data_IF_304513613745
#
_entry.id   IF_304513613745
#
_cell.length_a   1.000
_cell.length_b   1.000
_cell.length_c   1.000
_cell.angle_alpha   90.00
_cell.angle_beta   90.00
_cell.angle_gamma   90.00
#
_symmetry.space_group_name_H-M   'P 1'
#
loop_
_entity.id
_entity.type
_entity.pdbx_description
1 polymer ?
#
# COMPACT_ATOMS: atom_id res chain seq x y z
N UNK A 1 -66.03 -6.91 7.49
CA UNK A 1 -64.88 -7.49 8.07
C UNK A 1 -63.75 -6.87 7.16
N UNK A 2 -63.32 -6.04 7.90
CA UNK A 2 -61.82 -5.31 7.31
C UNK A 2 -60.65 -5.80 7.61
N UNK A 3 -59.87 -6.16 6.37
CA UNK A 3 -58.98 -6.71 6.31
C UNK A 3 -57.77 -5.92 6.72
N UNK A 4 -56.98 -5.55 7.73
CA UNK A 4 -55.84 -4.50 8.01
C UNK A 4 -54.43 -5.70 6.97
N UNK A 5 -54.31 -4.70 6.04
CA UNK A 5 -53.16 -4.72 5.38
C UNK A 5 -51.73 -4.29 6.31
N UNK A 6 -51.14 -5.39 6.60
CA UNK A 6 -50.22 -4.76 7.54
C UNK A 6 -48.60 -4.35 6.34
N UNK A 7 -48.69 -3.18 6.41
CA UNK A 7 -47.55 -2.40 6.15
C UNK A 7 -46.47 -2.47 6.53
N UNK A 8 -45.47 -3.69 6.28
CA UNK A 8 -43.77 -4.37 6.92
C UNK A 8 -43.09 -3.03 6.28
N UNK A 9 -42.15 -2.35 7.23
CA UNK A 9 -41.49 -1.43 6.97
C UNK A 9 -40.40 -1.68 5.82
N UNK A 10 -39.96 -1.85 4.90
CA UNK A 10 -38.82 -2.27 4.03
C UNK A 10 -37.31 -1.96 5.33
N UNK A 11 -37.61 -1.49 6.05
CA UNK A 11 -36.48 -0.81 7.33
C UNK A 11 -36.13 -2.08 8.42
N UNK A 12 -36.69 -3.12 8.17
CA UNK A 12 -36.79 -3.90 9.21
C UNK A 12 -35.93 -5.37 8.85
N UNK A 13 -35.31 -5.49 7.74
CA UNK A 13 -34.92 -6.23 7.46
C UNK A 13 -33.55 -6.82 8.78
N UNK A 14 -33.87 -7.15 10.04
CA UNK A 14 -32.99 -7.74 10.68
C UNK A 14 -31.80 -8.91 10.13
N UNK A 15 -30.88 -9.02 10.19
CA UNK A 15 -29.95 -9.61 9.33
C UNK A 15 -30.19 -10.69 10.03
N UNK A 16 -29.60 -12.11 9.34
CA UNK A 16 -30.09 -13.41 9.78
C UNK A 16 -28.41 -13.55 10.72
N UNK A 17 -28.53 -13.45 11.68
CA UNK A 17 -27.34 -14.15 12.64
C UNK A 17 -26.46 -15.56 11.87
N UNK A 18 -25.35 -14.70 10.60
CA UNK A 18 -24.69 -15.34 10.04
C UNK A 18 -24.18 -14.73 8.79
N UNK A 19 -24.66 -13.60 8.47
CA UNK A 19 -23.88 -12.68 7.53
C UNK A 19 -22.82 -11.98 8.14
N UNK A 20 -21.62 -12.76 7.74
CA UNK A 20 -20.10 -12.30 7.49
C UNK A 20 -20.12 -10.70 7.42
N UNK A 21 -19.47 -10.01 8.07
CA UNK A 21 -18.55 -8.47 7.32
C UNK A 21 -18.03 -8.48 6.30
N UNK A 22 -18.99 -7.91 5.40
CA UNK A 22 -18.75 -7.25 3.87
C UNK A 22 -18.02 -6.30 3.63
N UNK A 23 -16.49 -6.13 3.07
CA UNK A 23 -15.71 -5.48 2.76
C UNK A 23 -15.83 -4.93 1.25
N UNK A 24 -15.80 -3.69 1.22
CA UNK A 24 -15.38 -3.42 0.11
C UNK A 24 -14.09 -2.51 -0.52
N UNK A 25 -13.17 -3.18 -0.97
CA UNK A 25 -11.97 -2.26 -1.70
C UNK A 25 -12.08 -1.56 -2.47
N UNK A 26 -11.32 -0.02 -2.32
CA UNK A 26 -11.21 0.71 -3.39
C UNK A 26 -9.65 1.00 -3.62
N UNK A 27 -9.07 0.51 -4.10
CA UNK A 27 -7.55 0.84 -4.54
C UNK A 27 -7.59 0.43 -6.28
N UNK A 28 -6.14 0.61 -6.65
CA UNK A 28 -5.54 0.11 -7.65
C UNK A 28 -5.32 -2.02 -6.98
N UNK A 29 -5.57 -2.43 -8.20
CA UNK A 29 -5.58 -4.36 -7.89
C UNK A 29 -4.64 -5.01 -9.02
N UNK A 30 -4.30 -6.12 -9.06
CA UNK A 30 -3.33 -7.06 -9.73
C UNK A 30 -4.36 -7.16 -11.00
N UNK A 31 -4.23 -7.43 -12.24
CA UNK A 31 -2.81 -7.77 -12.43
C UNK A 31 -1.89 -6.42 -12.40
N UNK A 32 -2.80 -5.15 -12.30
CA UNK A 32 -1.91 -3.88 -12.25
C UNK A 32 -0.65 -3.85 -11.29
N UNK A 33 0.66 -3.78 -11.72
CA UNK A 33 1.88 -3.46 -11.20
C UNK A 33 2.20 -2.49 -10.47
N UNK A 34 1.70 -2.72 -9.45
CA UNK A 34 1.85 -1.56 -8.33
C UNK A 34 1.80 -2.26 -6.63
N UNK A 35 2.49 -1.43 -6.29
CA UNK A 35 2.51 -1.65 -4.65
C UNK A 35 1.48 -1.33 -4.23
N UNK A 36 0.56 -0.46 -4.22
CA UNK A 36 -0.79 -0.54 -3.49
C UNK A 36 -1.75 -1.54 -3.88
N UNK A 37 -1.63 -1.98 -5.13
CA UNK A 37 -2.47 -3.05 -5.58
C UNK A 37 -1.77 -4.06 -5.47
N UNK A 38 -0.60 -4.63 -4.85
CA UNK A 38 0.03 -5.95 -4.03
C UNK A 38 -1.14 -5.78 -2.31
N UNK A 39 -0.87 -4.46 -1.79
CA UNK A 39 -1.19 -4.45 -0.50
C UNK A 39 -2.75 -3.99 -0.18
N UNK A 40 -3.42 -3.87 -1.19
CA UNK A 40 -4.43 -4.00 -1.65
C UNK A 40 -5.47 -5.45 -1.36
N UNK A 41 -4.59 -6.28 -2.29
CA UNK A 41 -4.51 -7.65 -2.49
C UNK A 41 -4.67 -8.60 -0.93
N UNK A 42 -3.15 -8.13 -0.48
CA UNK A 42 -2.74 -8.76 0.36
C UNK A 42 -3.85 -8.90 2.08
N UNK A 43 -4.04 -6.87 1.95
CA UNK A 43 -5.21 -6.87 2.90
C UNK A 43 -6.20 -7.40 3.26
N UNK A 44 -6.67 -7.85 1.76
CA UNK A 44 -7.97 -8.46 1.44
C UNK A 44 -7.83 -9.88 1.80
N UNK A 45 -7.09 -10.24 1.59
CA UNK A 45 -6.56 -12.14 1.81
C UNK A 45 -5.95 -11.72 3.49
N UNK A 46 -5.59 -11.13 4.02
CA UNK A 46 -5.69 -10.96 5.26
C UNK A 46 -6.84 -10.76 6.08
N UNK A 47 -7.57 -10.02 5.59
CA UNK A 47 -8.96 -10.09 6.69
C UNK A 47 -10.08 -11.30 6.41
N UNK A 48 -9.66 -11.97 5.06
CA UNK A 48 -10.58 -13.11 4.68
C UNK A 48 -10.21 -14.53 5.42
N UNK A 49 -9.16 -14.13 6.25
CA UNK A 49 -8.74 -15.83 7.29
C UNK A 49 -9.78 -15.41 8.74
N UNK A 50 -10.90 -14.63 8.76
CA UNK A 50 -11.93 -14.52 9.59
C UNK A 50 -13.04 -15.25 9.25
N UNK A 51 -13.52 -16.10 9.32
CA UNK A 51 -14.95 -16.68 8.80
C UNK A 51 -15.96 -15.87 9.06
N UNK A 52 -15.93 -15.40 9.97
CA UNK A 52 -17.24 -13.63 9.65
C UNK A 52 -17.03 -12.85 8.70
N UNK A 53 -16.19 -13.03 7.82
CA UNK A 53 -15.78 -12.35 6.95
C UNK A 53 -16.64 -12.55 5.76
N UNK A 54 -17.35 -12.12 4.90
CA UNK A 54 -18.53 -12.44 4.07
C UNK A 54 -17.52 -12.25 2.53
N UNK A 55 -17.79 -12.43 0.97
CA UNK A 55 -17.26 -12.15 0.06
C UNK A 55 -16.77 -10.83 0.13
N UNK A 56 -15.69 -10.61 -0.38
CA UNK A 56 -15.25 -9.30 -0.66
C UNK A 56 -15.24 -8.68 -2.32
N UNK A 57 -15.62 -7.48 -2.13
CA UNK A 57 -15.60 -6.83 -3.61
C UNK A 57 -14.23 -5.56 -4.00
N UNK A 58 -13.81 -5.46 -4.55
CA UNK A 58 -12.87 -4.42 -5.62
C UNK A 58 -13.68 -4.06 -6.38
N UNK A 59 -13.26 -2.45 -5.93
CA UNK A 59 -13.38 -1.94 -6.56
C UNK A 59 -12.05 -0.98 -7.36
N UNK A 60 -11.58 -1.42 -9.20
CA UNK A 60 -10.49 -1.08 -9.59
C UNK A 60 -10.48 -0.06 -10.07
N UNK A 61 -9.03 0.87 -9.40
CA UNK A 61 -8.53 2.10 -9.94
C UNK A 61 -7.91 1.91 -11.38
N UNK A 62 -8.03 2.48 -12.59
CA UNK A 62 -7.21 2.18 -13.80
C UNK A 62 -7.06 2.95 -14.19
N UNK A 63 -5.59 3.36 -14.91
CA UNK A 63 -5.23 4.56 -15.98
C UNK A 63 -4.29 4.12 -17.37
N UNK A 64 -4.10 2.57 -17.44
CA UNK A 64 -3.48 1.77 -18.24
C UNK A 64 -4.75 2.48 -19.86
N UNK A 65 -3.92 3.27 -20.87
CA UNK A 65 -4.83 3.42 -21.85
C UNK A 65 -5.81 1.85 -22.19
N UNK A 66 -4.73 0.81 -21.94
CA UNK A 66 -5.61 -0.31 -22.52
C UNK A 66 -5.93 -1.24 -21.01
N UNK A 67 -7.51 -1.18 -20.53
CA UNK A 67 -7.52 -1.60 -18.76
C UNK A 67 -7.13 -2.78 -18.84
N UNK A 68 -6.57 -3.07 -17.88
CA UNK A 68 -6.20 -4.65 -17.12
C UNK A 68 -7.18 -5.66 -17.34
N UNK A 69 -6.96 -7.00 -17.65
CA UNK A 69 -7.90 -8.04 -17.52
C UNK A 69 -8.19 -8.25 -16.22
N UNK A 70 -9.27 -7.65 -15.53
CA UNK A 70 -9.63 -8.11 -13.91
C UNK A 70 -10.53 -8.97 -14.15
N UNK A 71 -10.26 -9.94 -12.50
CA UNK A 71 -11.04 -10.99 -12.51
C UNK A 71 -11.68 -11.04 -11.16
N UNK A 72 -12.26 -11.98 -10.61
CA UNK A 72 -12.80 -11.80 -9.36
C UNK A 72 -11.99 -11.51 -8.37
N UNK A 73 -11.80 -11.17 -7.57
CA UNK A 73 -12.90 -10.39 -6.74
C UNK A 73 -13.40 -8.95 -7.29
N UNK A 74 -13.04 -8.52 -8.47
CA UNK A 74 -13.18 -6.98 -8.87
C UNK A 74 -14.02 -7.19 -9.68
N UNK A 75 -15.50 -6.52 -8.97
CA UNK A 75 -16.38 -6.42 -9.49
C UNK A 75 -16.65 -5.29 -10.64
N UNK A 76 -15.84 -4.10 -10.31
CA UNK A 76 -15.98 -2.62 -11.07
C UNK A 76 -14.80 -1.88 -11.46
N UNK A 77 -14.51 -1.62 -12.89
CA UNK A 77 -13.51 -0.72 -12.89
C UNK A 77 -13.80 0.89 -12.99
N UNK A 78 -12.84 1.59 -12.41
CA UNK A 78 -12.80 3.45 -12.53
C UNK A 78 -11.62 3.53 -13.35
N UNK A 79 -11.79 4.23 -13.92
CA UNK A 79 -10.87 4.99 -15.04
C UNK A 79 -10.78 6.57 -14.00
N UNK A 80 -9.61 6.76 -13.84
CA UNK A 80 -9.22 7.59 -13.02
C UNK A 80 -9.33 8.92 -13.29
N UNK A 81 -9.37 9.55 -14.49
CA UNK A 81 -9.79 10.77 -15.45
C UNK A 81 -11.37 10.71 -15.82
N UNK A 82 -11.92 9.94 -15.84
CA UNK A 82 -13.70 9.59 -15.92
C UNK A 82 -14.13 10.25 -14.29
N UNK A 83 -14.33 11.59 -14.17
CA UNK A 83 -15.65 11.56 -12.82
C UNK A 83 -16.82 10.87 -12.96
N UNK A 84 -17.65 10.75 -13.54
CA UNK A 84 -19.17 10.26 -13.66
C UNK A 84 -18.64 8.83 -13.17
N UNK A 85 -17.94 8.06 -12.79
CA UNK A 85 -17.28 6.84 -13.00
C UNK A 85 -17.64 6.70 -11.75
N UNK A 86 -16.70 7.58 -10.66
CA UNK A 86 -16.49 7.98 -9.57
C UNK A 86 -18.20 7.89 -8.79
N UNK A 87 -18.98 8.70 -9.33
CA UNK A 87 -20.66 8.41 -8.80
C UNK A 87 -20.93 7.18 -8.97
N UNK A 88 -20.62 6.48 -10.00
CA UNK A 88 -21.40 5.21 -10.49
C UNK A 88 -20.93 4.14 -9.64
N UNK A 89 -19.57 4.17 -8.97
CA UNK A 89 -18.77 3.95 -8.08
C UNK A 89 -19.90 3.50 -6.82
N UNK A 90 -20.06 5.12 -6.51
CA UNK A 90 -20.72 5.40 -5.06
C UNK A 90 -21.98 4.48 -5.04
N UNK A 91 -22.78 4.68 -5.97
CA UNK A 91 -24.08 4.31 -6.24
C UNK A 91 -24.16 2.88 -6.09
N UNK A 92 -22.87 2.57 -7.12
CA UNK A 92 -22.94 0.96 -7.16
C UNK A 92 -22.76 0.02 -5.31
N UNK A 93 -21.66 0.43 -5.12
CA UNK A 93 -21.65 0.05 -3.54
C UNK A 93 -22.80 0.64 -2.09
N UNK A 94 -23.35 1.73 -2.49
CA UNK A 94 -24.99 2.17 -1.59
C UNK A 94 -25.55 0.94 -1.95
N UNK A 95 -26.01 0.40 -3.13
CA UNK A 95 -26.56 -0.63 -3.90
C UNK A 95 -26.51 -1.72 -3.05
N UNK A 96 -24.89 -2.22 -3.33
CA UNK A 96 -24.74 -3.46 -2.93
C UNK A 96 -24.49 -3.81 -1.68
N UNK A 97 -24.30 -5.27 -0.85
CA UNK A 97 -24.31 -5.45 0.02
C UNK A 97 -23.28 -5.51 0.78
N UNK A 98 -22.66 -4.54 0.56
CA UNK A 98 -21.34 -3.85 1.54
C UNK A 98 -21.66 -3.20 2.60
N UNK A 99 -21.06 -3.14 3.99
CA UNK A 99 -21.01 -3.01 5.21
C UNK A 99 -19.83 -1.42 5.45
N UNK A 100 -18.75 -1.82 4.77
CA UNK A 100 -17.97 -0.84 5.09
C UNK A 100 -16.99 -0.48 3.87
N UNK A 101 -16.27 0.31 3.47
CA UNK A 101 -15.64 0.39 2.35
C UNK A 101 -14.51 0.84 2.85
N UNK A 102 -13.17 -0.20 2.51
CA UNK A 102 -11.59 0.17 2.84
C UNK A 102 -11.05 0.79 1.50
N UNK A 103 -10.71 2.09 1.58
CA UNK A 103 -10.16 2.84 0.76
C UNK A 103 -8.14 2.80 0.70
N UNK A 104 -7.50 2.66 -0.48
CA UNK A 104 -5.95 2.49 -0.45
C UNK A 104 -5.92 3.95 -0.89
N UNK A 105 -5.50 4.79 0.13
CA UNK A 105 -5.48 6.57 -0.82
C UNK A 105 -3.55 6.92 -1.16
N UNK A 106 -3.53 7.03 -2.35
CA UNK A 106 -2.34 7.74 -3.02
C UNK A 106 -3.00 8.52 -3.76
N UNK A 107 -2.45 9.75 -3.61
CA UNK A 107 -3.06 11.44 -4.88
C UNK A 107 -2.88 10.58 -5.83
N UNK A 108 -1.77 9.98 -6.90
CA UNK A 108 -1.67 9.37 -8.07
C UNK A 108 -2.59 8.69 -8.45
N UNK A 109 -3.50 7.82 -7.87
CA UNK A 109 -4.50 7.22 -8.45
C UNK A 109 -5.74 7.22 -8.51
N UNK A 110 -6.42 8.68 -8.03
CA UNK A 110 -7.93 9.25 -8.11
C UNK A 110 -8.05 10.47 -9.21
N UNK A 111 -6.93 10.20 -10.30
CA UNK A 111 -7.21 11.27 -11.25
C UNK A 111 -7.04 12.81 -11.20
N UNK A 112 -6.81 13.86 -11.83
CA UNK A 112 -6.86 15.29 -11.57
C UNK A 112 -6.01 15.68 -10.60
N UNK A 113 -5.31 16.95 -10.11
CA UNK A 113 -4.46 17.23 -9.15
C UNK A 113 -5.23 16.73 -7.50
N UNK A 114 -4.51 16.23 -6.80
CA UNK A 114 -4.52 15.98 -5.23
C UNK A 114 -5.50 14.74 -5.23
N UNK A 115 -5.60 13.78 -6.66
CA UNK A 115 -6.75 13.04 -6.71
C UNK A 115 -8.07 13.25 -6.52
N UNK A 116 -8.44 14.23 -6.65
CA UNK A 116 -9.67 14.71 -7.21
C UNK A 116 -10.87 14.25 -7.37
N UNK A 117 -11.07 12.54 -8.07
CA UNK A 117 -12.32 11.95 -8.10
C UNK A 117 -12.73 11.29 -6.51
N UNK A 118 -11.36 11.30 -5.64
CA UNK A 118 -11.99 10.67 -4.40
C UNK A 118 -13.03 11.24 -3.66
N UNK A 119 -12.74 12.61 -3.27
CA UNK A 119 -13.54 13.37 -3.07
C UNK A 119 -15.38 13.43 -3.49
N UNK A 120 -15.16 13.03 -4.80
CA UNK A 120 -16.40 13.08 -5.50
C UNK A 120 -17.15 11.83 -5.36
N UNK A 121 -16.26 11.17 -5.17
CA UNK A 121 -16.96 9.39 -4.62
C UNK A 121 -17.26 9.50 -3.33
N UNK A 122 -16.65 10.17 -2.29
CA UNK A 122 -16.71 10.04 -0.49
C UNK A 122 -18.08 10.98 -0.03
N UNK A 123 -18.49 12.01 -1.60
CA UNK A 123 -19.45 13.23 -1.03
C UNK A 123 -20.97 12.42 -1.40
N UNK A 124 -20.66 10.90 -2.59
CA UNK A 124 -21.98 10.38 -2.89
C UNK A 124 -22.14 9.01 -2.12
N UNK A 125 -20.98 8.67 -1.60
CA UNK A 125 -20.96 7.60 -0.25
C UNK A 125 -21.88 7.37 0.71
N UNK A 126 -22.70 6.57 0.49
CA UNK A 126 -23.86 6.31 1.98
C UNK A 126 -23.40 5.54 2.91
N UNK A 127 -22.07 5.22 2.63
CA UNK A 127 -21.47 4.02 3.86
C UNK A 127 -20.22 3.99 4.68
N UNK A 128 -20.05 3.53 5.54
CA UNK A 128 -18.61 3.71 6.55
C UNK A 128 -17.37 3.69 5.68
N UNK A 129 -16.97 4.52 5.78
CA UNK A 129 -15.57 4.16 4.98
C UNK A 129 -14.36 4.46 5.78
N UNK A 130 -13.49 3.44 5.95
CA UNK A 130 -11.76 3.78 5.93
C UNK A 130 -11.05 4.51 5.27
N UNK A 131 -9.97 5.01 5.63
CA UNK A 131 -9.05 5.55 4.53
C UNK A 131 -7.59 5.29 5.40
N UNK A 132 -7.34 4.38 4.07
CA UNK A 132 -5.54 4.41 4.32
C UNK A 132 -4.85 5.39 3.67
N UNK A 133 -4.00 5.98 4.14
CA UNK A 133 -3.07 7.24 3.89
C UNK A 133 -1.74 6.51 3.92
N UNK A 134 -1.45 6.50 2.64
CA UNK A 134 -0.33 5.72 1.59
C UNK A 134 0.80 7.21 1.68
N UNK A 135 0.83 8.47 1.57
CA UNK A 135 1.60 9.42 1.95
C UNK A 135 0.60 10.53 2.52
N UNK A 136 1.43 11.17 3.79
CA UNK A 136 0.77 11.86 4.72
C UNK A 136 2.52 13.16 4.53
N UNK A 137 2.33 14.17 3.78
CA UNK A 137 3.30 15.07 3.91
C UNK A 137 3.36 16.40 5.15
N UNK A 138 4.18 16.54 5.42
CA UNK A 138 4.57 17.60 6.47
C UNK A 138 4.76 18.76 6.00
N UNK A 139 3.98 20.37 6.57
CA UNK A 139 4.06 21.34 6.05
C UNK A 139 3.34 21.16 4.67
N UNK A 140 2.33 20.62 4.68
CA UNK A 140 1.12 20.32 3.07
C UNK A 140 1.16 21.58 2.24
N UNK A 141 0.91 21.90 1.25
CA UNK A 141 0.29 23.15 0.43
C UNK A 141 -1.20 23.11 0.77
N UNK A 142 -1.57 24.04 0.70
CA UNK A 142 -3.17 24.30 0.92
C UNK A 142 -3.96 23.51 -0.03
N UNK A 143 -3.80 23.32 -0.89
CA UNK A 143 -4.51 22.52 -1.31
C UNK A 143 -4.57 21.18 -1.15
N UNK A 144 -3.27 20.28 -0.93
CA UNK A 144 -3.17 18.92 -0.31
C UNK A 144 -3.86 18.65 1.01
N UNK A 145 -3.80 19.73 1.92
CA UNK A 145 -4.21 20.43 3.67
C UNK A 145 -5.32 20.09 3.14
N UNK A 146 -6.32 20.75 2.39
CA UNK A 146 -8.04 20.48 1.94
C UNK A 146 -8.37 19.06 1.65
N UNK A 147 -7.56 18.62 0.45
CA UNK A 147 -7.91 17.45 0.24
C UNK A 147 -7.85 16.41 1.02
N UNK A 148 -7.11 16.50 2.10
CA UNK A 148 -7.02 15.27 3.22
C UNK A 148 -7.61 15.93 4.25
N UNK A 149 -8.39 16.95 4.57
CA UNK A 149 -9.46 17.30 5.62
C UNK A 149 -10.64 17.08 5.12
N UNK A 150 -10.76 16.81 3.87
CA UNK A 150 -11.81 16.66 3.25
C UNK A 150 -12.27 15.19 3.07
N UNK A 151 -11.11 14.17 3.27
CA UNK A 151 -11.38 12.77 3.14
C UNK A 151 -11.32 12.46 4.83
N UNK A 152 -10.46 13.03 5.91
CA UNK A 152 -10.97 12.51 7.34
C UNK A 152 -12.61 13.49 7.58
N UNK A 153 -12.80 14.30 6.96
CA UNK A 153 -14.66 14.59 7.33
C UNK A 153 -15.12 13.12 6.83
N UNK A 154 -14.79 12.76 5.89
CA UNK A 154 -15.97 11.75 5.67
C UNK A 154 -15.36 10.46 6.20
N UNK A 155 -14.34 10.19 5.91
CA UNK A 155 -14.15 8.99 6.77
C UNK A 155 -14.91 8.63 8.23
N UNK A 156 -14.72 7.41 8.08
CA UNK A 156 -15.10 7.17 9.51
C UNK A 156 -13.83 7.26 10.74
N UNK A 157 -12.80 6.00 9.65
CA UNK A 157 -11.52 6.42 10.60
C UNK A 157 -10.19 6.57 9.33
N UNK A 158 -8.95 7.37 9.65
CA UNK A 158 -8.19 7.49 8.52
C UNK A 158 -6.76 6.36 9.24
N UNK A 159 -6.41 5.75 8.60
CA UNK A 159 -5.19 4.73 8.71
C UNK A 159 -3.93 5.26 8.42
N UNK A 160 -2.87 5.17 8.65
CA UNK A 160 -1.79 5.76 8.89
C UNK A 160 -0.86 4.46 9.45
N UNK A 161 0.26 4.12 9.24
CA UNK A 161 1.72 3.18 9.31
C UNK A 161 2.42 3.29 10.10
N UNK A 162 2.50 4.47 10.60
CA UNK A 162 3.64 5.02 11.53
C UNK A 162 2.86 6.02 12.37
N UNK A 163 3.60 6.36 13.55
CA UNK A 163 3.06 7.34 14.51
C UNK A 163 3.73 9.27 14.57
N UNK A 164 4.60 8.92 13.44
CA UNK A 164 4.81 10.35 12.79
C UNK A 164 3.86 10.98 12.11
N UNK A 165 3.17 9.66 11.43
CA UNK A 165 2.54 10.07 10.35
C UNK A 165 0.89 11.01 11.13
N UNK A 166 0.79 10.00 12.47
CA UNK A 166 -0.34 10.77 13.56
C UNK A 166 -0.10 12.01 13.62
N UNK A 167 0.98 12.12 14.08
CA UNK A 167 1.84 13.38 14.53
C UNK A 167 1.48 14.43 13.57
N UNK A 168 1.98 14.25 12.37
CA UNK A 168 2.11 15.64 11.18
C UNK A 168 0.48 15.63 10.96
N UNK A 169 -0.40 14.70 10.46
CA UNK A 169 -2.08 14.59 10.65
C UNK A 169 -2.73 15.49 11.69
N UNK A 170 -1.89 15.54 12.93
CA UNK A 170 -2.40 16.71 14.12
C UNK A 170 -2.66 17.71 14.05
N UNK A 171 -0.91 17.98 13.91
CA UNK A 171 -0.60 18.82 13.91
C UNK A 171 -1.05 19.84 12.81
N UNK A 172 -0.25 19.23 11.29
CA UNK A 172 -0.05 20.41 10.59
C UNK A 172 -1.34 20.07 9.40
N UNK A 173 -2.54 19.48 9.57
CA UNK A 173 -3.72 18.85 8.93
C UNK A 173 -4.94 19.32 10.31
N UNK A 174 -4.76 19.09 11.54
CA UNK A 174 -5.67 19.53 12.57
C UNK A 174 -6.58 18.73 12.92
N UNK A 175 -6.20 17.30 12.11
CA UNK A 175 -6.94 16.10 12.38
C UNK A 175 -7.07 15.96 13.51
N UNK A 176 -7.95 15.30 14.37
CA UNK A 176 -8.13 15.03 15.70
C UNK A 176 -7.74 13.41 15.92
N UNK A 177 -6.48 13.00 16.66
CA UNK A 177 -6.23 12.05 17.13
C UNK A 177 -6.97 10.44 17.21
N UNK A 178 -7.95 10.98 17.65
CA UNK A 178 -9.35 9.67 17.80
C UNK A 178 -9.88 9.68 16.70
N UNK A 179 -9.32 10.38 15.34
CA UNK A 179 -9.99 10.19 13.92
C UNK A 179 -8.52 9.47 13.29
N UNK A 180 -7.73 8.89 14.08
CA UNK A 180 -6.31 8.43 13.63
C UNK A 180 -6.31 7.03 13.91
N UNK A 181 -6.35 6.16 12.94
CA UNK A 181 -5.61 4.27 13.24
C UNK A 181 -4.37 4.52 12.97
N UNK A 182 -3.55 3.96 13.64
CA UNK A 182 -2.29 3.78 13.62
C UNK A 182 -2.12 1.91 13.12
N UNK A 183 -2.09 1.78 12.16
CA UNK A 183 -1.69 0.34 11.97
C UNK A 183 -0.35 -0.40 11.19
N UNK A 184 0.54 -1.03 11.09
CA UNK A 184 1.62 -0.79 10.66
C UNK A 184 1.45 -1.38 9.36
N UNK A 185 2.65 -1.28 8.67
CA UNK A 185 2.66 -1.77 7.02
C UNK A 185 2.14 -3.21 7.28
N UNK A 186 1.34 -3.65 6.25
CA UNK A 186 0.88 -5.24 6.41
C UNK A 186 2.70 -5.73 5.28
N UNK A 187 2.92 -7.06 5.96
CA UNK A 187 4.16 -7.87 5.14
C UNK A 187 3.87 -9.69 5.59
N UNK A 188 4.11 -10.14 4.15
CA UNK A 188 4.34 -11.05 4.39
C UNK A 188 5.96 -11.72 5.49
N UNK A 189 5.05 -12.95 6.11
CA UNK A 189 6.29 -14.25 6.99
C UNK A 189 7.17 -13.89 6.60
N UNK A 190 8.67 -14.26 7.08
CA UNK A 190 10.02 -14.47 6.27
C UNK A 190 9.55 -15.72 6.40
N UNK A 191 10.75 -15.94 5.19
CA UNK A 191 11.34 -17.37 5.44
C UNK A 191 11.80 -18.40 6.71
N UNK A 192 11.22 -19.86 6.72
CA UNK A 192 12.06 -20.55 7.53
C UNK A 192 13.31 -21.30 7.32
N UNK A 193 13.66 -21.07 6.11
CA UNK A 193 14.62 -21.11 5.47
C UNK A 193 16.08 -20.36 6.15
N UNK A 194 17.49 -21.15 6.38
CA UNK A 194 18.38 -20.51 7.17
C UNK A 194 19.18 -19.75 5.90
N UNK A 195 20.20 -18.88 6.05
CA UNK A 195 20.48 -17.55 4.96
C UNK A 195 21.55 -18.51 4.40
N UNK A 196 21.98 -19.23 4.81
CA UNK A 196 22.91 -20.21 3.63
C UNK A 196 21.98 -21.22 3.29
N UNK A 197 20.84 -21.80 3.24
CA UNK A 197 20.19 -22.43 2.72
C UNK A 197 19.60 -21.41 1.35
N UNK A 198 19.03 -20.14 1.62
CA UNK A 198 18.76 -19.38 0.68
C UNK A 198 19.60 -18.90 -0.37
N UNK A 199 20.92 -18.56 0.04
CA UNK A 199 22.47 -18.74 -0.99
C UNK A 199 22.35 -19.70 -1.66
N UNK A 200 22.35 -21.17 -0.92
CA UNK A 200 22.61 -21.67 -1.82
C UNK A 200 21.26 -21.81 -3.17
N UNK A 201 20.18 -21.88 -2.64
CA UNK A 201 19.09 -22.06 -3.55
C UNK A 201 19.19 -20.91 -4.81
N UNK A 202 19.47 -20.11 -4.46
CA UNK A 202 19.73 -18.35 -5.36
C UNK A 202 21.09 -18.90 -6.13
N UNK A 203 21.79 -19.86 -6.34
CA UNK A 203 23.42 -19.67 -6.44
C UNK A 203 24.19 -18.66 -6.15
N UNK A 204 24.22 -17.98 -4.68
CA UNK A 204 24.81 -17.54 -3.81
C UNK A 204 25.80 -17.39 -2.77
N UNK A 205 25.74 -18.88 -3.00
CA UNK A 205 26.58 -19.59 -2.18
C UNK A 205 28.34 -18.99 -1.63
N UNK A 206 28.40 -18.68 -0.90
CA UNK A 206 29.82 -17.83 -0.22
C UNK A 206 29.90 -16.49 -0.55
N UNK A 207 28.83 -15.89 -0.82
CA UNK A 207 28.32 -14.52 -1.33
C UNK A 207 28.06 -13.72 -0.02
N UNK A 208 28.79 -12.42 0.40
CA UNK A 208 27.81 -11.76 1.04
C UNK A 208 26.68 -10.32 0.31
N UNK A 209 25.79 -10.84 0.59
CA UNK A 209 24.67 -10.28 -0.06
C UNK A 209 24.46 -8.97 0.31
N UNK A 210 24.73 -8.03 -0.35
CA UNK A 210 23.62 -6.73 0.06
C UNK A 210 22.60 -6.41 -0.46
N UNK A 211 21.40 -6.17 -0.40
CA UNK A 211 20.00 -6.48 -1.29
C UNK A 211 19.01 -5.25 -1.29
N UNK A 212 18.44 -4.65 -2.14
CA UNK A 212 17.49 -3.43 -2.60
C UNK A 212 16.80 -3.78 -3.52
N UNK A 213 14.93 -3.87 -3.09
CA UNK A 213 14.23 -4.54 -4.39
C UNK A 213 13.15 -3.27 -4.30
N UNK A 214 11.91 -3.13 -5.24
CA UNK A 214 11.75 -2.28 -5.45
C UNK A 214 11.49 -1.98 -7.02
N UNK A 215 10.50 -0.89 -7.47
CA UNK A 215 10.62 -0.58 -8.73
C UNK A 215 11.70 0.90 -8.80
N UNK A 216 12.18 0.31 -10.11
CA UNK A 216 13.72 1.48 -10.59
C UNK A 216 13.42 2.61 -10.72
N UNK A 217 14.09 4.03 -10.08
CA UNK A 217 13.99 5.19 -10.55
C UNK A 217 14.50 6.07 -9.74
N UNK A 218 15.29 7.07 -10.08
CA UNK A 218 16.17 8.21 -9.41
C UNK A 218 16.47 8.14 -8.07
N UNK A 219 14.77 8.62 -7.39
CA UNK A 219 14.76 8.70 -6.16
C UNK A 219 14.83 7.67 -5.74
N UNK A 220 15.49 6.34 -6.27
CA UNK A 220 15.38 5.23 -5.19
C UNK A 220 17.49 5.34 -4.47
N UNK A 221 18.26 6.45 -5.56
CA UNK A 221 19.74 6.59 -4.68
C UNK A 221 20.44 5.27 -5.38
N UNK A 222 20.46 4.40 -6.55
CA UNK A 222 21.27 3.12 -5.95
C UNK A 222 22.33 3.39 -6.97
N UNK A 223 22.91 4.63 -7.43
CA UNK A 223 24.15 5.04 -7.58
C UNK A 223 25.05 5.11 -6.75
N UNK A 224 24.36 5.66 -5.60
CA UNK A 224 25.43 5.90 -4.62
C UNK A 224 26.07 4.41 -3.86
N UNK A 225 24.96 3.45 -3.51
CA UNK A 225 25.45 2.23 -3.58
C UNK A 225 26.20 1.54 -4.18
N UNK A 226 26.03 1.79 -5.87
CA UNK A 226 27.29 1.18 -6.67
C UNK A 226 28.35 2.25 -6.37
N UNK A 227 28.61 3.10 -5.66
CA UNK A 227 29.56 4.20 -5.62
C UNK A 227 30.60 3.67 -4.29
N UNK A 228 29.79 3.06 -3.39
CA UNK A 228 30.25 2.64 -2.21
C UNK A 228 30.99 1.13 -2.34
N UNK A 229 30.57 0.42 -3.39
CA UNK A 229 31.01 -0.82 -3.74
C UNK A 229 32.34 -1.51 -3.93
N UNK A 230 33.15 -0.46 -4.29
CA UNK A 230 34.87 0.03 -4.49
C UNK A 230 35.87 -0.68 -3.07
N UNK A 231 34.97 0.19 -2.31
CA UNK A 231 35.86 0.16 -1.17
C UNK A 231 35.35 -1.39 -0.18
N UNK A 232 33.84 -1.37 -0.48
CA UNK A 232 33.54 -2.78 0.10
C UNK A 232 34.09 -3.80 0.01
N UNK A 233 33.89 -3.65 -2.13
CA UNK A 233 34.57 -4.74 -2.07
C UNK A 233 36.54 -5.07 -1.81
N UNK A 234 36.90 -4.11 -1.63
CA UNK A 234 38.42 -4.31 -1.18
C UNK A 234 38.38 -5.16 0.40
N UNK A 235 37.06 -4.69 0.97
CA UNK A 235 37.51 -5.44 2.49
C UNK A 235 36.85 -6.68 2.25
N UNK A 236 35.86 -6.88 1.58
CA UNK A 236 35.22 -8.05 1.55
C UNK A 236 34.91 -8.40 -0.29
N UNK A 237 35.52 -8.79 -0.82
CA UNK A 237 36.13 -9.09 -2.42
C UNK A 237 34.89 -10.27 -2.40
N UNK A 238 34.34 -11.33 -1.70
CA UNK A 238 32.81 -11.83 -1.84
C UNK A 238 31.59 -11.18 -2.13
N UNK A 239 31.32 -9.90 -1.46
CA UNK A 239 30.75 -9.08 -2.24
C UNK A 239 29.61 -9.31 -2.91
N UNK A 240 28.12 -9.17 -3.00
CA UNK A 240 27.62 -8.88 -4.04
C UNK A 240 26.10 -7.88 -3.82
N UNK A 241 26.02 -7.00 -4.92
CA UNK A 241 25.11 -6.57 -4.76
C UNK A 241 23.59 -6.80 -5.73
N UNK A 242 22.51 -6.98 -4.99
CA UNK A 242 21.18 -7.25 -5.70
C UNK A 242 20.26 -6.75 -5.73
N UNK A 243 20.26 -5.93 -7.07
CA UNK A 243 19.06 -4.69 -7.81
C UNK A 243 17.98 -5.68 -8.28
N UNK A 244 16.80 -5.71 -7.20
CA UNK A 244 15.90 -6.81 -7.92
C UNK A 244 14.46 -6.11 -8.37
N UNK A 245 13.73 -5.67 -8.90
CA UNK A 245 12.92 -4.79 -9.21
C UNK A 245 13.02 -4.07 -10.93
N UNK A 246 12.06 -4.30 -11.57
CA UNK A 246 12.02 -2.95 -13.16
C UNK A 246 11.62 -1.76 -12.87
N UNK A 247 11.99 -0.84 -14.14
CA UNK A 247 11.40 0.46 -14.08
C UNK A 247 10.55 0.45 -13.59
N UNK A 248 9.96 1.56 -13.20
CA UNK A 248 8.88 2.07 -12.51
C UNK A 248 8.16 2.10 -13.61
N UNK A 249 6.81 2.04 -13.63
CA UNK A 249 5.88 2.04 -15.43
C UNK A 249 5.38 3.27 -15.72
N UNK A 250 5.17 4.49 -14.43
CA UNK A 250 5.08 6.21 -14.67
C UNK A 250 6.67 6.55 -15.31
N UNK A 251 7.82 5.94 -15.00
CA UNK A 251 8.97 6.58 -15.34
C UNK A 251 9.60 5.67 -16.32
N UNK A 252 9.30 4.79 -17.05
CA UNK A 252 9.12 4.06 -18.21
C UNK A 252 8.66 4.60 -19.54
N UNK A 253 7.01 5.29 -18.96
CA UNK A 253 6.51 5.97 -20.25
C UNK A 253 7.03 7.29 -20.48
N UNK A 254 7.95 7.93 -19.45
CA UNK A 254 8.46 9.57 -20.05
C UNK A 254 10.05 9.44 -20.05
N UNK A 255 10.64 8.27 -18.85
CA UNK A 255 12.54 8.12 -19.44
C UNK A 255 12.49 7.18 -19.82
N UNK A 256 12.01 6.31 -20.17
CA UNK A 256 12.18 4.57 -20.74
C UNK A 256 13.29 3.91 -19.49
N UNK A 257 14.28 3.21 -20.05
CA UNK A 257 15.24 2.40 -19.13
C UNK A 257 16.68 3.76 -18.75
N UNK A 258 16.44 4.86 -19.00
CA UNK A 258 17.91 6.26 -18.97
C UNK A 258 18.35 5.54 -17.91
N UNK A 259 17.65 5.44 -16.71
CA UNK A 259 18.23 5.62 -15.13
C UNK A 259 18.91 4.09 -15.16
N UNK A 260 18.35 2.72 -15.78
CA UNK A 260 18.68 1.51 -15.46
C UNK A 260 20.17 1.71 -16.03
N UNK A 261 20.17 2.37 -17.85
CA UNK A 261 21.50 2.55 -18.12
C UNK A 261 22.66 3.34 -17.78
N UNK A 262 22.26 3.96 -17.24
CA UNK A 262 23.63 5.00 -16.51
C UNK A 262 23.58 4.06 -15.36
N UNK A 263 22.96 3.11 -14.53
CA UNK A 263 24.12 2.43 -13.48
C UNK A 263 24.40 1.24 -14.07
N UNK A 264 24.08 0.48 -14.84
CA UNK A 264 24.86 -0.07 -15.82
C UNK A 264 26.33 0.28 -16.78
N UNK A 265 26.41 1.97 -16.52
CA UNK A 265 27.40 2.13 -17.12
C UNK A 265 28.28 2.46 -16.12
N UNK A 266 27.87 2.27 -14.51
CA UNK A 266 28.50 3.23 -13.81
C UNK A 266 28.89 1.83 -13.35
N UNK A 267 28.28 0.95 -13.25
CA UNK A 267 28.45 -0.84 -12.96
C UNK A 267 30.42 -0.86 -13.54
N UNK A 268 30.14 -0.70 -15.40
CA UNK A 268 31.13 -1.01 -15.90
C UNK A 268 32.45 -0.05 -15.84
N UNK A 269 32.46 1.60 -15.36
CA UNK A 269 32.95 2.36 -15.19
C UNK A 269 33.71 2.02 -13.71
N UNK A 270 33.41 1.38 -13.13
CA UNK A 270 33.62 1.51 -11.46
C UNK A 270 34.17 -0.81 -11.65
N UNK A 271 34.58 -1.38 -12.56
CA UNK A 271 34.49 -2.64 -12.66
C UNK A 271 34.16 -3.66 -11.77
N UNK A 272 32.54 -3.24 -11.70
CA UNK A 272 31.60 -4.31 -10.55
C UNK A 272 30.74 -5.56 -11.43
N UNK A 273 31.23 -5.75 -12.56
CA UNK A 273 30.20 -6.62 -13.25
C UNK A 273 30.41 -7.90 -12.57
N UNK A 274 31.14 -8.74 -11.88
CA UNK A 274 31.05 -9.35 -10.77
C UNK A 274 30.55 -9.55 -9.61
N UNK A 275 30.65 -8.02 -8.83
CA UNK A 275 29.63 -7.95 -7.49
C UNK A 275 28.67 -7.31 -7.92
N UNK A 276 27.85 -6.90 -8.89
CA UNK A 276 26.20 -6.72 -8.69
C UNK A 276 25.76 -7.13 -10.11
N UNK A 277 24.19 -7.65 -9.38
CA UNK A 277 23.32 -8.17 -9.89
C UNK A 277 22.27 -7.65 -10.13
N UNK A 278 21.61 -7.65 -11.31
CA UNK A 278 20.06 -6.86 -12.09
C UNK A 278 19.08 -7.53 -12.17
N UNK A 279 17.90 -8.27 -11.61
CA UNK A 279 16.84 -8.77 -12.01
C UNK A 279 15.79 -7.55 -12.22
N UNK A 280 15.77 -7.57 -13.51
CA UNK A 280 14.77 -6.53 -14.49
C UNK A 280 13.44 -6.91 -14.76
N UNK A 281 12.86 -7.47 -13.59
CA UNK A 281 11.56 -7.72 -13.64
C UNK A 281 10.64 -7.54 -12.52
N UNK A 282 9.33 -7.76 -12.51
CA UNK A 282 8.49 -7.53 -11.11
C UNK A 282 8.79 -9.03 -11.10
N UNK A 283 8.81 -9.07 -9.31
CA UNK A 283 8.97 -10.34 -8.49
C UNK A 283 7.59 -10.87 -7.97
N UNK A 284 7.79 -12.23 -7.82
CA UNK A 284 6.54 -12.44 -6.97
C UNK A 284 7.10 -12.80 -5.50
N UNK A 285 6.13 -12.26 -4.53
CA UNK A 285 6.26 -12.62 -3.06
C UNK A 285 7.02 -13.53 -2.64
N UNK A 286 6.85 -14.94 -2.87
CA UNK A 286 7.76 -15.60 -2.39
C UNK A 286 9.08 -15.65 -3.05
N UNK A 287 9.66 -14.61 -4.32
CA UNK A 287 10.85 -14.73 -4.42
C UNK A 287 11.38 -13.64 -3.83
N UNK A 288 10.76 -12.34 -3.22
CA UNK A 288 11.21 -11.36 -2.30
C UNK A 288 11.42 -12.20 -0.86
N UNK A 289 10.69 -13.00 -0.61
CA UNK A 289 10.84 -13.78 0.46
C UNK A 289 12.03 -14.57 0.63
N UNK A 290 12.49 -15.34 -0.64
CA UNK A 290 13.60 -15.74 -0.89
C UNK A 290 15.15 -15.19 -1.33
N UNK A 291 14.80 -13.82 -1.47
CA UNK A 291 16.04 -12.64 -1.42
C UNK A 291 16.22 -12.09 -0.16
N UNK A 292 15.23 -12.02 0.55
CA UNK A 292 15.36 -11.03 2.04
C UNK A 292 16.24 -12.40 2.60
N UNK A 293 15.81 -13.43 2.80
CA UNK A 293 16.20 -14.75 3.62
C UNK A 293 17.72 -14.60 2.95
N UNK A 294 18.30 -14.68 1.80
CA UNK A 294 19.42 -15.00 1.55
C UNK A 294 20.48 -13.33 1.72
N UNK A 295 19.86 -12.72 2.24
CA UNK A 295 20.30 -11.27 2.36
C UNK A 295 21.07 -11.59 3.84
N UNK A 296 22.79 -10.58 3.72
CA UNK A 296 23.60 -10.02 4.86
C UNK A 296 22.98 -8.63 4.91
N UNK A 297 23.27 -7.89 4.05
CA UNK A 297 22.19 -6.28 4.88
C UNK A 297 21.47 -5.68 3.82
N UNK A 298 20.51 -5.54 4.35
CA UNK A 298 19.76 -4.52 3.20
C UNK A 298 19.71 -3.09 3.37
N UNK A 299 19.97 -2.42 2.34
CA UNK A 299 19.87 -1.08 1.64
C UNK A 299 18.71 -0.70 1.51
N UNK A 300 18.34 0.89 1.81
CA UNK A 300 17.19 1.63 1.29
C UNK A 300 18.05 2.98 1.80
N UNK A 301 18.84 3.86 0.03
CA UNK A 301 19.19 4.35 -0.07
C UNK A 301 18.25 5.93 -0.86
N UNK A 302 17.50 5.96 -0.39
CA UNK A 302 16.11 6.84 -0.85
C UNK A 302 16.82 8.13 -0.59
N UNK A 303 16.26 8.56 -1.80
CA UNK A 303 16.64 10.53 -1.80
C UNK A 303 15.49 11.29 -1.04
N UNK A 304 14.04 11.02 -1.02
CA UNK A 304 12.86 11.51 -0.93
C UNK A 304 12.94 11.76 0.89
N UNK A 305 13.37 12.51 1.23
CA UNK A 305 13.83 12.86 2.80
C UNK A 305 12.30 12.84 3.49
N UNK A 306 10.82 13.15 2.85
CA UNK A 306 9.71 13.34 3.30
C UNK A 306 9.13 11.96 3.19
N UNK A 307 9.61 10.69 2.86
CA UNK A 307 8.89 9.39 2.22
C UNK A 307 8.80 9.50 3.22
N UNK A 308 7.12 8.90 3.63
CA UNK A 308 6.14 8.68 5.32
C UNK A 308 6.30 7.26 5.43
N UNK A 309 6.41 6.43 4.06
CA UNK A 309 5.92 5.34 3.92
C UNK A 309 6.83 4.08 3.26
N UNK A 310 7.25 2.92 3.29
CA UNK A 310 8.16 2.17 2.76
C UNK A 310 7.80 0.52 2.98
N UNK A 311 7.20 0.37 2.33
CA UNK A 311 6.76 -1.13 2.13
C UNK A 311 8.16 -2.29 1.64
N UNK A 312 8.56 -1.61 1.37
CA UNK A 312 10.05 -2.36 1.29
C UNK A 312 11.36 -2.89 2.52
N UNK A 313 10.93 -1.10 3.07
CA UNK A 313 12.16 -1.47 4.27
C UNK A 313 11.17 -2.01 5.40
N UNK A 314 9.72 -2.21 5.20
CA UNK A 314 8.89 -2.67 6.43
C UNK A 314 9.19 -4.54 6.00
N UNK A 315 9.05 -4.81 4.74
CA UNK A 315 9.56 -6.45 4.39
C UNK A 315 11.31 -6.74 5.00
N UNK A 316 12.18 -5.84 4.94
CA UNK A 316 13.33 -5.86 5.25
C UNK A 316 13.43 -6.58 7.07
N UNK A 317 12.76 -5.36 7.76
CA UNK A 317 12.06 -5.13 8.99
C UNK A 317 12.26 -6.61 9.22
N UNK A 318 10.48 -6.71 8.79
CA UNK A 318 10.06 -8.45 9.00
C UNK A 318 10.92 -9.77 8.48
N UNK A 319 11.35 -9.82 8.12
CA UNK A 319 12.63 -10.58 7.69
C UNK A 319 13.77 -10.87 7.89
N UNK A 320 13.75 -9.75 9.51
CA UNK A 320 14.60 -9.34 10.07
C UNK A 320 16.13 -9.55 9.47
N UNK A 321 16.28 -8.41 8.67
CA UNK A 321 17.42 -7.82 8.02
C UNK A 321 18.68 -6.92 8.81
N UNK A 322 19.56 -7.04 8.91
CA UNK A 322 20.28 -5.82 9.14
C UNK A 322 20.21 -4.74 8.24
N UNK A 323 20.11 -3.71 8.60
CA UNK A 323 19.34 -2.80 7.37
C UNK A 323 20.29 -1.06 7.51
N UNK A 324 20.81 -0.75 6.07
CA UNK A 324 21.53 0.81 6.13
C UNK A 324 20.43 1.51 5.26
N UNK A 325 20.57 2.57 6.16
CA UNK A 325 18.86 3.41 5.07
C UNK A 325 19.75 4.89 5.51
N UNK A 326 19.24 5.62 4.11
CA UNK A 326 19.02 7.30 4.28
C UNK A 326 17.92 7.38 5.50
N UNK A 327 18.45 8.98 6.09
CA UNK A 327 17.06 9.15 7.32
C UNK A 327 16.28 10.05 6.62
N UNK A 328 15.54 9.34 5.35
CA UNK A 328 14.03 9.92 4.95
C UNK A 328 13.09 9.66 6.32
N UNK A 329 11.75 10.34 6.49
CA UNK A 329 11.24 10.17 7.37
C UNK A 329 10.30 9.17 7.91
N UNK A 330 10.16 7.86 7.20
CA UNK A 330 9.68 6.83 7.74
C UNK A 330 10.72 5.97 8.74
N UNK A 331 12.39 5.97 7.45
CA UNK A 331 13.21 4.86 8.10
C UNK A 331 14.12 5.80 9.13
N UNK A 332 14.10 7.38 9.18
CA UNK A 332 14.44 7.68 10.86
C UNK A 332 13.89 7.38 12.31
N UNK A 333 12.08 7.24 11.80
CA UNK A 333 11.34 7.20 12.75
C UNK A 333 11.38 5.23 12.92
N UNK A 334 11.24 4.55 12.45
CA UNK A 334 11.49 2.99 12.84
C UNK A 334 12.31 2.78 12.83
N UNK A 335 13.38 2.99 12.40
CA UNK A 335 14.62 2.47 12.65
C UNK A 335 15.09 2.47 13.79
N UNK A 336 15.08 3.61 14.77
CA UNK A 336 15.20 3.87 16.29
C UNK A 336 14.75 2.55 17.04
N UNK A 337 13.66 2.17 16.95
CA UNK A 337 13.40 0.96 17.51
C UNK A 337 13.91 -0.20 16.74
N UNK A 338 13.41 -0.34 15.52
CA UNK A 338 14.06 -1.45 14.67
C UNK A 338 15.44 -1.78 14.62
N UNK A 339 16.34 -0.91 14.87
CA UNK A 339 18.12 -1.13 14.87
C UNK A 339 18.44 -1.08 13.79
N UNK A 340 18.69 -0.42 12.74
CA UNK A 340 19.08 0.02 11.62
C UNK A 340 19.82 1.26 11.58
N UNK A 341 21.41 0.85 10.70
CA UNK A 341 22.27 2.02 10.55
C UNK A 341 22.12 3.58 9.78
N UNK A 342 21.40 4.67 10.02
CA UNK A 342 21.77 5.97 9.16
C UNK A 342 22.77 5.96 8.68
N UNK A 343 23.14 6.70 7.11
CA UNK A 343 23.71 7.60 6.56
C UNK A 343 23.36 8.67 6.11
N UNK A 344 24.12 9.59 5.51
CA UNK A 344 23.53 10.85 4.73
C UNK A 344 22.92 10.40 3.38
N UNK A 345 22.35 11.36 2.70
CA UNK A 345 21.96 11.55 1.82
C UNK A 345 22.75 11.36 0.76
N UNK A 346 23.06 10.87 -0.42
CA UNK A 346 23.94 10.63 -1.59
C UNK A 346 25.48 10.77 -0.96
N UNK A 347 25.76 9.90 -0.04
CA UNK A 347 27.13 9.49 0.58
C UNK A 347 27.41 8.24 0.43
N UNK A 348 27.96 7.87 -1.00
CA UNK A 348 28.65 6.43 -0.75
C UNK A 348 29.68 6.04 0.30
N UNK A 349 30.48 6.83 0.34
CA UNK A 349 31.43 6.87 1.42
C UNK A 349 30.77 6.38 2.82
N UNK A 350 29.98 7.11 3.46
CA UNK A 350 28.60 6.66 4.53
C UNK A 350 28.64 5.08 4.56
N UNK A 351 28.06 4.92 3.00
CA UNK A 351 27.38 4.10 2.95
C UNK A 351 28.17 3.07 3.49
N UNK A 352 29.47 2.39 2.45
CA UNK A 352 30.40 1.73 2.29
C UNK A 352 30.80 1.29 4.03
N UNK A 353 30.95 2.55 4.98
CA UNK A 353 31.49 2.22 6.06
C UNK A 353 30.48 1.52 7.18
N UNK A 354 29.32 2.21 6.68
CA UNK A 354 28.19 1.24 7.81
C UNK A 354 28.11 -0.11 7.37
N UNK A 355 28.15 -0.22 5.87
CA UNK A 355 28.15 -1.89 5.31
C UNK A 355 29.40 -2.83 6.15
N UNK A 356 30.49 -2.11 5.50
CA UNK A 356 31.32 -2.56 6.34
C UNK A 356 31.83 -2.89 8.14
N UNK A 357 31.24 -1.76 8.71
CA UNK A 357 30.91 -2.15 9.66
C UNK A 357 29.91 -3.45 10.28
N UNK A 358 28.93 -4.13 9.78
CA UNK A 358 27.76 -4.96 10.28
C UNK A 358 28.70 -6.41 9.48
N UNK A 359 29.43 -6.21 8.41
CA UNK A 359 29.95 -7.31 7.69
C UNK A 359 31.35 -7.54 8.56
N UNK A 360 31.90 -7.05 9.00
CA UNK A 360 32.87 -6.95 10.46
C UNK A 360 32.98 -7.54 11.39
N UNK A 361 31.87 -7.08 11.77
CA UNK A 361 31.15 -6.97 13.33
C UNK A 361 29.94 -8.18 13.46
N UNK A 362 30.25 -9.72 13.26
CA UNK A 362 29.15 -10.42 13.41
C UNK A 362 28.16 -10.04 14.49
N UNK A 363 28.63 -9.91 15.35
CA UNK A 363 27.53 -9.36 16.97
C UNK A 363 27.00 -7.95 16.51
N UNK A 364 27.22 -7.32 15.77
CA UNK A 364 26.31 -5.84 15.65
C UNK A 364 25.29 -6.40 14.58
N UNK A 365 25.63 -7.23 13.85
CA UNK A 365 25.00 -7.41 12.32
C UNK A 365 23.67 -8.90 13.29
N UNK A 366 23.81 -9.54 14.09
CA UNK A 366 22.85 -10.36 14.63
C UNK A 366 22.04 -9.19 15.62
N UNK A 367 22.78 -8.19 16.50
CA UNK A 367 22.31 -7.35 17.20
C UNK A 367 20.61 -6.57 16.53
N UNK A 368 21.44 -5.79 15.17
CA UNK A 368 20.18 -5.57 14.34
C UNK A 368 19.01 -6.17 13.78
N UNK A 369 19.87 -7.80 13.16
CA UNK A 369 18.90 -8.15 13.20
C UNK A 369 17.72 -8.49 14.07
N UNK A 370 17.70 -9.21 15.17
CA UNK A 370 17.05 -9.47 16.39
C UNK A 370 16.34 -8.21 16.58
N UNK A 371 16.60 -7.09 16.39
CA UNK A 371 15.64 -6.07 16.72
C UNK A 371 14.70 -5.51 15.65
N UNK A 372 15.09 -5.84 14.02
CA UNK A 372 14.39 -5.78 13.15
C UNK A 372 13.05 -6.72 12.99
N UNK A 373 13.98 -8.22 13.56
CA UNK A 373 12.81 -8.86 13.51
C UNK A 373 11.86 -9.10 14.49
N UNK A 374 12.54 -8.66 15.84
CA UNK A 374 11.59 -8.16 16.91
C UNK A 374 10.46 -7.06 16.66
N UNK A 375 10.51 -5.83 16.17
CA UNK A 375 10.31 -4.83 15.66
C UNK A 375 9.00 -5.15 14.38
N UNK A 376 9.13 -5.99 13.83
CA UNK A 376 8.44 -6.60 12.55
C UNK A 376 7.76 -7.71 13.10
N UNK A 377 7.76 -8.11 13.95
CA UNK A 377 6.41 -8.85 14.28
C UNK A 377 4.85 -8.26 13.97
N UNK A 378 4.76 -6.82 14.75
CA UNK A 378 3.24 -6.12 14.39
C UNK A 378 3.17 -5.87 13.29
N UNK A 379 4.34 -6.23 12.36
CA UNK A 379 4.21 -5.59 10.59
C UNK A 379 3.17 -7.07 10.02
N UNK A 380 3.46 -8.45 10.54
CA UNK A 380 2.80 -9.59 9.75
C UNK A 380 1.21 -9.41 9.61
N UNK A 381 0.98 -9.57 8.37
CA UNK A 381 -0.21 -9.63 7.62
C UNK A 381 -1.28 -10.16 8.53
N UNK A 382 -1.35 -11.66 9.43
CA UNK A 382 -1.97 -11.74 10.43
C UNK A 382 -2.35 -10.98 11.55
N UNK A 383 -1.61 -10.03 11.71
CA UNK A 383 -1.44 -8.97 13.13
C UNK A 383 -2.03 -8.13 12.50
N UNK A 384 -1.70 -7.11 11.24
CA UNK A 384 -2.06 -6.23 10.56
C UNK A 384 -3.85 -6.53 10.06
N UNK A 385 -4.03 -7.53 9.49
CA UNK A 385 -5.51 -8.10 9.22
C UNK A 385 -6.35 -7.87 10.14
N UNK A 386 -6.07 -8.78 11.32
CA UNK A 386 -6.89 -8.27 13.01
C UNK A 386 -7.10 -6.85 13.20
N UNK A 387 -6.27 -6.33 12.97
CA UNK A 387 -5.86 -4.64 13.67
C UNK A 387 -6.96 -4.15 12.43
N UNK A 388 -7.04 -4.38 11.39
CA UNK A 388 -8.08 -3.70 10.05
C UNK A 388 -9.43 -4.31 10.35
N UNK A 389 -9.94 -5.60 11.04
CA UNK A 389 -10.84 -6.22 10.89
C UNK A 389 -11.76 -5.24 12.20
N UNK A 390 -10.68 -5.23 13.21
CA UNK A 390 -11.33 -4.79 14.23
C UNK A 390 -11.75 -3.51 13.91
N UNK A 391 -10.80 -2.67 13.14
CA UNK A 391 -11.12 -1.01 12.69
C UNK A 391 -12.60 -1.27 11.77
N UNK A 392 -12.58 -1.91 10.76
CA UNK A 392 -13.83 -1.72 10.21
C UNK A 392 -14.90 -2.01 10.87
N UNK A 393 -15.18 -3.01 12.23
CA UNK A 393 -16.34 -3.15 12.91
C UNK A 393 -16.37 -1.94 13.75
N UNK A 394 -15.41 -1.37 14.43
CA UNK A 394 -15.55 0.42 14.96
C UNK A 394 -15.96 1.07 14.28
N UNK A 395 -16.09 1.09 12.94
CA UNK A 395 -16.16 2.08 11.85
C UNK A 395 -17.60 2.07 11.71
N UNK A 396 -18.36 0.62 11.22
CA UNK A 396 -20.03 0.09 11.54
C UNK A 396 -20.40 1.07 12.66
N UNK A 397 -19.84 0.57 13.80
CA UNK A 397 -20.75 0.55 15.15
C UNK A 397 -20.42 2.43 15.11
N UNK A 398 -19.62 3.27 14.37
CA UNK A 398 -19.91 4.56 14.52
C UNK A 398 -20.78 5.17 14.09
N UNK A 399 -20.60 4.28 12.58
CA UNK A 399 -21.21 4.91 11.52
C UNK A 399 -22.94 4.72 11.93
N UNK A 400 -23.09 3.86 12.14
CA UNK A 400 -24.17 3.29 12.99
C UNK A 400 -25.36 4.32 14.02
N UNK A 401 -24.30 4.39 14.95
CA UNK A 401 -24.86 5.40 15.89
C UNK A 401 -24.74 6.92 15.51
N UNK A 402 -24.37 7.36 14.71
CA UNK A 402 -24.22 8.53 13.81
C UNK A 402 -25.74 8.55 13.25
N UNK A 403 -26.37 7.83 12.36
CA UNK A 403 -26.97 7.95 11.39
C UNK A 403 -28.50 7.49 12.65
N UNK A 404 -28.49 7.02 13.90
CA UNK A 404 -29.75 6.75 14.95
C UNK A 404 -29.71 8.06 15.39
N UNK A 405 -28.65 8.62 15.37
CA UNK A 405 -28.23 9.96 16.58
C UNK A 405 -29.12 11.15 15.48
N UNK A 406 -29.19 11.48 14.25
CA UNK A 406 -30.01 12.41 13.10
C UNK A 406 -31.63 12.79 13.55
N UNK A 407 -31.70 13.73 13.58
CA UNK A 407 -33.26 14.06 13.76
C UNK A 407 -33.70 13.67 12.47
N UNK A 408 -35.46 12.89 13.11
CA UNK A 408 -36.07 12.64 11.89
C UNK A 408 -36.46 13.82 10.58
N UNK A 409 -36.46 14.75 10.85
CA UNK A 409 -36.44 15.76 9.87
C UNK A 409 -35.13 15.83 8.43
N UNK A 410 -34.05 15.87 9.41
CA UNK A 410 -33.02 15.41 7.98
C UNK A 410 -32.71 14.11 7.45
N UNK A 411 -33.39 13.10 7.83
CA UNK A 411 -33.17 12.10 7.49
C UNK A 411 -34.32 12.23 5.90
N UNK A 412 -35.63 12.87 5.66
CA UNK A 412 -36.35 12.47 4.91
C UNK A 412 -35.65 13.71 3.75
N UNK A 413 -34.96 14.43 3.98
CA UNK A 413 -34.35 15.59 2.82
C UNK A 413 -32.80 14.95 2.04
N UNK A 414 -32.35 13.66 2.58
CA UNK A 414 -31.68 13.10 2.01
C UNK A 414 -31.65 11.84 1.18
N UNK A 415 -33.24 11.42 1.11
CA UNK A 415 -33.69 10.68 0.47
C UNK A 415 -33.25 10.81 -0.86
N UNK A 416 -33.08 10.47 -2.23
CA UNK A 416 -33.29 11.03 -3.24
C UNK A 416 -34.08 11.04 -3.66
N UNK A 417 -34.85 11.41 -4.47
CA UNK A 417 -36.60 11.90 -5.12
C UNK A 417 -36.34 11.04 -6.00
N UNK A 418 -36.88 9.91 -5.96
CA UNK A 418 -37.03 9.05 -7.52
C UNK A 418 -37.43 9.58 -7.98
N UNK A 419 -36.64 9.64 -9.53
CA UNK A 419 -36.66 10.47 -10.73
C UNK A 419 -37.71 9.73 -11.39
N UNK A 420 -38.92 10.21 -11.67
CA UNK A 420 -39.49 9.24 -12.50
C UNK A 420 -38.95 8.83 -13.72
N UNK A 421 -39.18 7.91 -14.75
CA UNK A 421 -38.64 7.81 -15.63
C UNK A 421 -39.00 8.51 -16.67
N UNK A 422 -38.15 9.47 -17.34
CA UNK A 422 -38.35 9.96 -18.31
C UNK A 422 -36.87 9.98 -19.29
N UNK A 423 -37.33 9.43 -20.22
CA UNK A 423 -36.23 8.49 -21.92
C UNK A 423 -35.22 9.42 -21.64
N UNK A 424 -34.01 8.74 -21.43
CA UNK A 424 -32.73 9.40 -21.34
C UNK A 424 -32.14 9.18 -22.70
N UNK A 425 -32.49 9.96 -23.57
CA UNK A 425 -31.58 9.79 -25.00
C UNK A 425 -30.07 10.00 -24.70
N UNK A 426 -29.34 8.90 -25.14
CA UNK A 426 -27.85 8.62 -24.45
C UNK A 426 -27.22 9.24 -25.90
N UNK A 427 -26.53 10.63 -25.68
CA UNK A 427 -25.30 11.55 -26.95
C UNK A 427 -24.18 10.44 -26.54
N UNK A 428 -23.54 10.06 -27.26
CA UNK A 428 -22.40 9.25 -27.70
C UNK A 428 -20.80 9.46 -26.61
N UNK A 429 -21.18 10.15 -25.48
CA UNK A 429 -19.54 10.38 -25.12
C UNK A 429 -19.82 9.83 -23.55
N UNK A 430 -20.50 9.41 -22.62
CA UNK A 430 -20.35 8.61 -21.23
C UNK A 430 -20.65 7.12 -21.57
N UNK A 431 -19.67 6.27 -21.57
CA UNK A 431 -19.65 4.76 -21.45
C UNK A 431 -19.08 4.33 -20.46
N UNK A 432 -20.77 3.78 -19.52
CA UNK A 432 -20.85 3.50 -18.11
C UNK A 432 -19.36 2.33 -17.98
N UNK A 433 -19.10 2.67 -16.44
CA UNK A 433 -17.81 1.56 -15.96
C UNK A 433 -18.37 0.54 -16.23
N UNK A 434 -17.07 -0.54 -16.84
CA UNK A 434 -17.10 -1.73 -17.20
C UNK A 434 -17.64 -3.23 -15.83
N UNK A 435 -18.47 -3.79 -15.78
CA UNK A 435 -18.69 -4.56 -14.91
C UNK A 435 -17.79 -6.04 -15.29
N UNK A 436 -16.73 -6.12 -14.40
CA UNK A 436 -16.32 -7.82 -14.52
C UNK A 436 -17.47 -8.83 -14.69
N UNK A 437 -17.83 -9.23 -15.67
CA UNK A 437 -18.22 -10.79 -15.89
C UNK A 437 -17.63 -11.34 -15.06
N UNK A 438 -18.52 -12.29 -13.79
CA UNK A 438 -17.82 -13.49 -13.28
C UNK A 438 -17.76 -15.12 -14.30
N UNK A 439 -16.17 -15.61 -14.81
CA UNK A 439 -16.10 -16.00 -16.00
C UNK A 439 -16.72 -17.69 -14.65
N UNK A 440 -17.77 -18.69 -14.92
CA UNK A 440 -18.24 -19.80 -14.42
C UNK A 440 -16.89 -20.53 -13.98
N UNK A 441 -16.71 -21.27 -13.03
CA UNK A 441 -15.50 -22.04 -12.78
C UNK A 441 -15.72 -23.06 -13.64
N UNK A 442 -14.67 -23.84 -13.89
CA UNK A 442 -14.88 -25.23 -14.64
C UNK A 442 -14.76 -26.21 -14.05
N UNK A 443 -15.55 -27.11 -14.53
CA UNK A 443 -16.27 -28.79 -14.05
C UNK A 443 -14.84 -29.14 -13.29
#
# INVERSE_FOLDING_TARGET
MLSQHHHTDPREGRRADGDGLRVAYLSTYPPRECGLATFCEDLMAATMVDAAVGEPMVVAMENNPTPCNYRWPVVLIVEETREAQYDAAADFLNDAPTDVVSVQHEFGIFGGPQGRGLPRFLDRLAKPAVITLHTVLADPEPDIRSAVRHLAAHAERLVVMNALAVEILSRDYGISRGKIALIHHGTIPPSLASRDEAKARLGLTGRRVLFTFGFVGRGKGLEYVLAALPEIRRRHPDVCYLIVGRTHPGVQRVEKETYREELLRLVDELDLRESVCFVNRYVSKPEIVAYLAATDVYITPYLNPQQITSGTLAYAMAAGRAIVSTPYSYARFVLQEAGGLLVDFRSGPAIAARVNDILDHPDLQRALENKSRSYGRQMLWPVVGLDYLSLFREAMRSYGARLAARPYAELQLSLPLAAGREGYHATHRDRPPTVARPLAAPD
#
